data_IF_178599661272
#
_entry.id   IF_178599661272
#
_cell.length_a   1.000
_cell.length_b   1.000
_cell.length_c   1.000
_cell.angle_alpha   90.00
_cell.angle_beta   90.00
_cell.angle_gamma   90.00
#
_symmetry.space_group_name_H-M   'P 1'
#
loop_
_entity.id
_entity.type
_entity.pdbx_description
1 polymer ?
#
# COMPACT_ATOMS: atom_id res chain seq x y z
N UNK A 1 -1.64 -20.47 60.35
CA UNK A 1 -1.14 -19.40 60.32
C UNK A 1 -0.25 -19.09 58.84
N UNK A 2 -0.69 -19.08 57.62
CA UNK A 2 0.43 -19.03 56.62
C UNK A 2 0.24 -17.69 55.94
N UNK A 3 1.64 -17.25 56.12
CA UNK A 3 1.57 -15.58 55.52
C UNK A 3 1.91 -15.78 53.83
N UNK A 4 0.87 -15.39 53.20
CA UNK A 4 0.99 -15.60 51.63
C UNK A 4 1.43 -14.26 51.40
N UNK A 5 3.27 -14.87 50.70
CA UNK A 5 3.99 -13.37 50.41
C UNK A 5 3.01 -12.85 49.54
N UNK A 6 2.76 -11.93 48.92
CA UNK A 6 2.80 -11.36 47.77
C UNK A 6 4.19 -11.22 47.12
N UNK A 7 3.77 -11.33 45.67
CA UNK A 7 4.94 -11.62 44.97
C UNK A 7 5.06 -9.99 44.48
N UNK A 8 6.08 -8.86 44.52
CA UNK A 8 6.32 -8.19 43.94
C UNK A 8 6.60 -8.23 42.44
N UNK A 9 5.76 -7.87 41.50
CA UNK A 9 6.11 -7.86 39.99
C UNK A 9 7.21 -7.14 39.98
N UNK A 10 8.32 -7.06 39.72
CA UNK A 10 9.61 -6.56 39.50
C UNK A 10 9.01 -5.72 38.08
N UNK A 11 8.80 -4.85 38.08
CA UNK A 11 8.86 -3.44 37.05
C UNK A 11 10.45 -3.83 36.34
N UNK A 12 10.42 -4.33 35.47
CA UNK A 12 11.10 -4.61 34.53
C UNK A 12 12.31 -3.18 34.16
N UNK A 13 12.59 -2.62 34.46
CA UNK A 13 13.19 -1.00 34.10
C UNK A 13 12.98 -0.90 32.37
N UNK A 14 12.00 -0.12 31.51
CA UNK A 14 12.27 0.15 30.54
C UNK A 14 13.88 1.09 30.17
N UNK A 15 14.43 0.21 29.61
CA UNK A 15 15.92 0.65 29.39
C UNK A 15 15.26 1.88 28.62
N UNK A 16 16.23 3.33 28.92
CA UNK A 16 15.50 4.31 27.74
C UNK A 16 16.77 4.51 26.58
N UNK A 17 16.70 3.39 26.03
CA UNK A 17 16.98 3.45 24.99
C UNK A 17 16.64 4.04 24.08
N UNK A 18 17.33 4.88 23.28
CA UNK A 18 17.00 6.13 21.90
C UNK A 18 15.43 6.31 21.66
N UNK A 19 15.14 7.74 21.91
CA UNK A 19 14.49 8.53 21.55
C UNK A 19 13.60 8.47 19.90
N UNK A 20 13.70 7.07 19.96
CA UNK A 20 13.33 7.03 17.69
C UNK A 20 12.25 7.07 18.26
N UNK A 21 11.48 8.24 17.14
CA UNK A 21 9.87 8.42 16.75
C UNK A 21 9.58 6.90 16.50
N UNK A 22 8.55 6.27 17.62
CA UNK A 22 7.94 5.04 17.01
C UNK A 22 6.36 5.49 16.68
N UNK A 23 6.11 5.13 16.18
CA UNK A 23 4.57 5.42 16.06
C UNK A 23 3.45 3.94 16.33
N UNK A 24 2.54 3.85 17.20
CA UNK A 24 1.90 2.46 17.87
C UNK A 24 1.12 2.78 16.45
N UNK A 25 0.77 1.43 16.21
CA UNK A 25 -0.46 0.79 15.02
C UNK A 25 -1.50 1.03 15.36
N UNK A 26 -2.27 1.38 16.48
CA UNK A 26 -3.34 1.68 17.01
C UNK A 26 -3.59 3.21 17.25
N UNK A 27 -2.58 3.96 17.11
CA UNK A 27 -2.72 5.57 17.06
C UNK A 27 -3.80 6.32 15.85
N UNK A 28 -4.50 7.72 16.51
CA UNK A 28 -5.07 8.06 15.50
C UNK A 28 -4.73 8.39 14.16
N UNK A 29 -2.98 9.00 14.39
CA UNK A 29 -2.56 8.79 13.28
C UNK A 29 -2.27 8.00 12.32
N UNK A 30 -1.71 7.21 12.31
CA UNK A 30 -1.56 6.00 11.65
C UNK A 30 -2.74 5.40 11.23
N UNK A 31 -4.06 5.38 11.58
CA UNK A 31 -5.51 5.00 11.43
C UNK A 31 -5.79 5.76 10.15
N UNK A 32 -5.73 7.06 10.38
CA UNK A 32 -6.07 8.11 9.43
C UNK A 32 -5.50 8.21 8.17
N UNK A 33 -4.24 8.43 8.22
CA UNK A 33 -2.83 7.62 7.37
C UNK A 33 -2.99 6.90 6.37
N UNK A 34 -3.28 5.21 7.42
CA UNK A 34 -3.53 4.35 6.17
C UNK A 34 -5.17 4.75 5.73
N UNK A 35 -5.95 4.92 5.67
CA UNK A 35 -6.88 5.57 5.29
C UNK A 35 -6.68 6.08 4.26
N UNK A 36 -5.96 6.90 4.21
CA UNK A 36 -5.72 8.03 2.85
C UNK A 36 -5.08 8.11 2.04
N UNK A 37 -3.69 6.47 2.44
CA UNK A 37 -3.07 5.63 1.62
C UNK A 37 -4.48 4.46 0.82
N UNK A 38 -5.00 4.20 1.78
CA UNK A 38 -5.93 3.59 1.24
C UNK A 38 -6.88 3.88 0.00
N UNK A 39 -7.68 5.26 0.27
CA UNK A 39 -7.87 5.89 -1.18
C UNK A 39 -7.52 6.31 -1.79
N UNK A 40 -5.57 6.70 -2.07
CA UNK A 40 -4.85 6.68 -2.73
C UNK A 40 -4.80 5.97 -3.89
N UNK A 41 -4.54 4.42 -3.10
CA UNK A 41 -4.49 3.35 -4.05
C UNK A 41 -5.81 2.85 -4.24
N UNK A 42 -6.89 2.79 -4.45
CA UNK A 42 -8.13 3.00 -4.65
C UNK A 42 -8.49 4.15 -6.30
N UNK A 43 -7.62 5.27 -6.12
CA UNK A 43 -7.42 5.86 -6.93
C UNK A 43 -6.57 5.59 -8.32
N UNK A 44 -5.41 5.20 -7.89
CA UNK A 44 -4.28 4.59 -8.44
C UNK A 44 -5.11 3.13 -9.17
N UNK A 45 -5.87 2.38 -8.53
CA UNK A 45 -6.53 1.01 -9.05
C UNK A 45 -7.12 1.47 -10.45
N UNK A 46 -7.54 2.52 -10.24
CA UNK A 46 -8.41 2.86 -11.83
C UNK A 46 -7.90 3.86 -12.83
N UNK A 47 -6.31 4.57 -12.38
CA UNK A 47 -5.86 5.60 -13.33
C UNK A 47 -4.50 5.12 -13.77
N UNK A 48 -4.11 3.96 -13.05
CA UNK A 48 -2.59 3.15 -13.60
C UNK A 48 -3.27 2.32 -15.21
N UNK A 49 -3.73 1.75 -14.85
CA UNK A 49 -4.44 0.67 -15.65
C UNK A 49 -4.71 1.63 -17.22
N UNK A 50 -5.77 2.57 -17.30
CA UNK A 50 -5.86 3.71 -17.68
C UNK A 50 -5.13 4.35 -18.67
N UNK A 51 -3.85 4.63 -17.52
CA UNK A 51 -2.67 5.78 -18.07
C UNK A 51 -2.01 4.95 -18.80
N UNK A 52 -1.23 3.06 -18.42
CA UNK A 52 -0.53 2.25 -19.05
C UNK A 52 -1.39 1.78 -20.57
N UNK A 53 -2.38 1.43 -20.18
CA UNK A 53 -3.34 0.92 -21.94
C UNK A 53 -3.58 1.70 -23.03
N UNK A 54 -4.15 3.34 -22.76
CA UNK A 54 -4.65 4.13 -23.33
C UNK A 54 -3.25 5.52 -23.65
N UNK A 55 -2.47 5.08 -23.26
CA UNK A 55 -1.79 6.72 -23.50
C UNK A 55 -1.14 6.59 -25.25
N UNK A 56 -1.07 5.43 -25.31
CA UNK A 56 -0.47 5.39 -26.96
C UNK A 56 -1.38 5.59 -28.19
N UNK A 57 -2.86 5.66 -27.47
CA UNK A 57 -3.92 4.95 -28.62
C UNK A 57 -5.35 5.69 -28.10
N UNK A 58 -5.14 5.99 -27.07
CA UNK A 58 -6.56 6.68 -26.56
C UNK A 58 -7.12 8.47 -26.56
N UNK A 59 -7.82 8.88 -25.90
CA UNK A 59 -8.12 10.40 -25.70
C UNK A 59 -7.31 10.74 -24.26
N UNK A 60 -6.13 11.60 -24.93
CA UNK A 60 -5.32 12.59 -23.88
C UNK A 60 -5.91 12.97 -22.56
N UNK A 61 -7.24 12.19 -22.04
CA UNK A 61 -7.78 12.70 -21.07
C UNK A 61 -7.18 13.08 -19.76
N UNK A 62 -6.31 11.83 -19.56
CA UNK A 62 -5.06 12.07 -18.21
C UNK A 62 -3.81 12.08 -18.80
N UNK A 63 -3.22 13.41 -19.92
CA UNK A 63 -2.59 13.71 -19.87
C UNK A 63 -2.33 15.45 -19.79
N UNK A 64 -2.55 15.51 -18.70
CA UNK A 64 -1.99 17.52 -18.69
C UNK A 64 -1.41 17.44 -17.50
N UNK A 65 -0.36 18.48 -17.09
CA UNK A 65 -0.15 18.78 -16.00
C UNK A 65 -0.72 18.98 -14.74
N UNK A 66 -1.78 19.31 -14.41
CA UNK A 66 -2.73 19.00 -12.97
C UNK A 66 -2.03 17.56 -12.56
N UNK A 67 -2.69 16.60 -14.05
CA UNK A 67 -2.71 15.07 -13.68
C UNK A 67 -1.48 14.44 -13.04
N UNK A 68 -0.61 14.82 -14.33
CA UNK A 68 1.03 14.57 -13.65
C UNK A 68 1.46 14.98 -12.49
N UNK A 69 1.06 16.27 -12.17
CA UNK A 69 1.51 16.83 -10.86
C UNK A 69 0.71 16.05 -9.96
N UNK A 70 -0.82 15.64 -9.92
CA UNK A 70 -1.32 15.02 -8.88
C UNK A 70 -0.40 13.53 -8.45
N UNK A 71 -0.31 12.97 -9.91
CA UNK A 71 0.25 11.26 -9.69
C UNK A 71 1.74 11.18 -9.10
N UNK A 72 2.47 12.49 -9.54
CA UNK A 72 3.78 12.86 -8.59
C UNK A 72 3.73 13.19 -7.01
N UNK A 73 2.45 13.38 -6.77
CA UNK A 73 2.25 14.22 -5.31
C UNK A 73 1.69 12.71 -4.64
N UNK A 74 0.84 11.71 -5.27
CA UNK A 74 0.66 10.38 -4.87
C UNK A 74 1.52 9.44 -4.48
N UNK A 75 2.77 9.45 -5.44
CA UNK A 75 3.76 8.63 -5.27
C UNK A 75 4.78 9.05 -4.28
N UNK A 76 5.17 10.29 -3.90
CA UNK A 76 5.42 11.10 -2.82
C UNK A 76 4.88 10.78 -1.21
N UNK A 77 3.64 10.82 -1.52
CA UNK A 77 3.00 10.38 -0.64
C UNK A 77 3.03 8.86 -0.06
N UNK A 78 3.41 8.18 -1.16
CA UNK A 78 3.72 6.30 -1.41
C UNK A 78 5.32 6.41 -0.62
N UNK A 79 6.24 7.16 -1.04
CA UNK A 79 7.39 7.11 -0.49
C UNK A 79 7.32 7.57 1.39
N UNK A 80 6.69 8.69 1.17
CA UNK A 80 6.70 8.29 2.68
C UNK A 80 5.68 7.81 3.36
N UNK A 81 5.44 6.56 3.45
CA UNK A 81 4.36 5.97 3.45
C UNK A 81 5.12 5.00 3.64
N UNK A 82 6.21 4.67 2.81
CA UNK A 82 7.57 3.24 3.56
C UNK A 82 7.93 3.73 4.31
N UNK A 83 8.47 5.46 4.85
CA UNK A 83 9.41 5.89 5.99
C UNK A 83 8.25 5.69 6.96
N UNK A 84 7.51 5.68 7.01
CA UNK A 84 6.05 5.43 7.99
C UNK A 84 6.28 4.30 8.60
N UNK A 85 5.71 3.27 7.88
CA UNK A 85 5.76 1.93 8.11
C UNK A 85 6.81 1.34 8.95
N UNK A 86 8.71 1.82 8.79
CA UNK A 86 9.72 1.38 9.19
C UNK A 86 9.32 1.64 10.38
N UNK A 87 8.91 2.69 11.16
CA UNK A 87 8.76 3.46 12.54
C UNK A 87 7.55 3.07 12.89
N UNK A 88 6.53 1.96 12.46
CA UNK A 88 5.34 2.02 12.82
C UNK A 88 5.30 0.19 13.69
N UNK A 89 4.71 0.24 14.68
CA UNK A 89 4.95 -1.08 15.71
C UNK A 89 3.92 -1.87 14.70
N UNK A 90 3.65 -3.31 15.06
CA UNK A 90 3.18 -4.39 14.55
C UNK A 90 2.82 -5.21 16.29
N UNK A 91 1.25 -5.52 15.47
CA UNK A 91 1.21 -6.77 16.36
C UNK A 91 1.46 -8.31 16.30
N UNK A 92 2.45 -8.85 17.07
CA UNK A 92 2.73 -10.15 16.65
C UNK A 92 1.32 -11.15 17.26
N UNK A 93 0.52 -11.70 16.14
CA UNK A 93 -0.29 -12.29 15.95
C UNK A 93 -0.49 -13.68 16.66
N UNK A 94 1.11 -14.56 17.02
CA UNK A 94 1.17 -15.32 17.90
C UNK A 94 1.57 -15.33 19.07
N UNK A 95 2.12 -13.88 19.75
CA UNK A 95 2.11 -13.90 20.98
C UNK A 95 1.09 -12.46 21.66
N UNK A 96 0.15 -11.93 20.26
CA UNK A 96 -0.78 -11.25 20.82
C UNK A 96 -0.05 -10.01 21.32
N UNK A 97 1.31 -9.17 21.36
CA UNK A 97 1.50 -8.19 21.32
C UNK A 97 2.19 -7.38 20.87
N UNK A 98 2.14 -6.16 20.52
CA UNK A 98 2.30 -4.99 20.11
C UNK A 98 4.44 -4.76 20.06
N UNK A 99 4.92 -5.50 18.84
CA UNK A 99 6.25 -5.56 18.96
C UNK A 99 6.91 -3.77 18.75
N UNK A 100 7.11 -3.40 19.82
CA UNK A 100 7.89 -1.77 19.60
C UNK A 100 9.19 -2.10 19.45
N UNK A 101 10.12 -2.87 19.22
CA UNK A 101 11.48 -2.91 19.19
C UNK A 101 11.69 -2.06 17.62
N UNK A 102 12.13 -1.67 17.30
CA UNK A 102 12.78 -0.63 16.14
C UNK A 102 13.22 -1.69 15.30
N UNK A 103 14.12 -2.63 15.79
CA UNK A 103 15.11 -3.48 14.71
C UNK A 103 14.00 -4.41 14.34
N UNK A 104 13.44 -5.05 15.05
CA UNK A 104 12.19 -6.24 14.86
C UNK A 104 11.68 -5.37 14.04
N UNK A 105 10.95 -4.55 13.99
CA UNK A 105 9.92 -3.88 13.03
C UNK A 105 10.74 -3.86 11.70
N UNK A 106 12.03 -3.10 11.53
CA UNK A 106 12.46 -2.78 10.59
C UNK A 106 13.01 -4.17 9.45
N UNK A 107 13.17 -4.90 10.65
CA UNK A 107 13.68 -6.55 9.83
C UNK A 107 12.34 -7.66 9.21
N UNK A 108 11.08 -7.10 9.98
CA UNK A 108 9.76 -7.76 9.94
C UNK A 108 9.43 -6.89 7.83
N UNK A 109 9.40 -5.68 7.89
CA UNK A 109 8.94 -5.03 7.39
C UNK A 109 9.98 -5.24 5.88
N UNK A 110 11.15 -5.07 6.04
CA UNK A 110 12.29 -5.50 4.99
C UNK A 110 12.19 -7.07 4.33
N UNK A 111 11.65 -8.07 5.31
CA UNK A 111 11.36 -9.36 4.45
C UNK A 111 10.37 -9.87 3.79
N UNK A 112 9.00 -8.46 4.69
CA UNK A 112 7.73 -8.76 4.05
C UNK A 112 7.74 -8.05 2.75
N UNK A 113 6.77 -6.50 3.15
CA UNK A 113 6.24 -5.68 1.93
C UNK A 113 7.43 -4.93 1.44
N UNK A 114 8.28 -4.47 2.08
CA UNK A 114 9.30 -3.34 1.76
C UNK A 114 9.71 -3.76 0.54
N UNK A 115 9.79 -4.43 -0.02
CA UNK A 115 9.95 -4.27 -1.81
C UNK A 115 9.44 -4.01 -2.73
N UNK A 116 8.07 -4.62 -2.23
CA UNK A 116 7.18 -4.23 -3.18
C UNK A 116 6.90 -2.86 -3.07
N UNK A 117 6.96 -2.35 -1.43
CA UNK A 117 6.19 -0.73 -1.40
C UNK A 117 7.16 -0.04 -2.03
N UNK A 118 8.47 -0.32 -2.17
CA UNK A 118 9.40 0.45 -2.39
C UNK A 118 9.71 1.14 -3.97
N UNK A 119 9.52 -0.82 -4.68
CA UNK A 119 9.54 -0.32 -6.20
C UNK A 119 8.25 0.22 -6.72
N UNK A 120 7.02 -0.01 -6.30
CA UNK A 120 6.23 0.47 -6.69
C UNK A 120 6.13 1.63 -6.49
N UNK A 121 6.65 2.70 -5.27
CA UNK A 121 6.18 4.07 -5.35
C UNK A 121 7.56 4.69 -6.00
N UNK A 122 8.27 3.97 -6.52
CA UNK A 122 9.73 4.75 -7.15
C UNK A 122 9.06 4.94 -8.72
N UNK A 123 9.11 6.15 -9.22
CA UNK A 123 8.70 6.25 -11.08
C UNK A 123 9.58 5.98 -11.39
N UNK A 124 10.18 4.19 -11.95
CA UNK A 124 11.49 3.75 -12.24
C UNK A 124 11.67 4.46 -13.76
N UNK A 125 10.01 4.27 -14.65
CA UNK A 125 10.36 5.04 -15.75
C UNK A 125 10.82 6.58 -16.30
N UNK A 126 11.27 7.05 -14.86
CA UNK A 126 11.78 8.45 -14.89
C UNK A 126 13.00 8.79 -15.04
N UNK A 127 14.00 7.51 -14.68
CA UNK A 127 15.13 7.01 -14.91
C UNK A 127 16.00 6.68 -16.50
N UNK A 128 14.85 6.58 -17.51
CA UNK A 128 14.74 5.85 -18.70
C UNK A 128 15.41 7.22 -19.28
N UNK A 129 16.02 7.03 -20.42
CA UNK A 129 15.55 8.35 -21.09
C UNK A 129 14.79 8.08 -22.23
N UNK A 130 14.44 9.05 -22.91
CA UNK A 130 12.79 9.13 -23.39
C UNK A 130 12.48 8.12 -25.31
N UNK A 131 14.04 8.44 -24.98
CA UNK A 131 14.29 7.48 -26.75
C UNK A 131 14.60 6.08 -27.15
N UNK A 132 14.35 5.91 -25.19
CA UNK A 132 14.36 4.12 -24.91
C UNK A 132 12.75 3.76 -24.81
N UNK A 133 11.72 3.66 -25.27
CA UNK A 133 10.28 3.67 -25.16
C UNK A 133 9.50 2.56 -24.70
N UNK A 134 10.33 1.50 -25.67
CA UNK A 134 9.97 0.08 -24.92
C UNK A 134 10.89 -0.13 -23.38
N UNK A 135 11.78 0.13 -23.05
CA UNK A 135 11.88 0.20 -21.58
C UNK A 135 11.15 0.50 -20.67
N UNK A 136 11.22 2.09 -21.12
CA UNK A 136 10.06 3.09 -20.40
C UNK A 136 8.97 2.23 -20.20
N UNK A 137 8.11 1.97 -21.12
CA UNK A 137 6.76 0.95 -20.96
C UNK A 137 6.74 0.06 -20.22
N UNK A 138 7.82 -0.91 -20.50
CA UNK A 138 8.02 -2.00 -19.33
C UNK A 138 8.08 -1.84 -18.09
N UNK A 139 8.99 -0.97 -17.70
CA UNK A 139 9.23 0.18 -16.07
C UNK A 139 7.72 0.33 -16.07
N UNK A 140 6.67 1.01 -16.62
CA UNK A 140 5.52 1.39 -16.30
C UNK A 140 4.34 0.60 -15.55
N UNK A 141 4.92 -0.64 -16.53
CA UNK A 141 4.15 -2.14 -15.65
C UNK A 141 3.98 -2.47 -14.19
N UNK A 142 5.24 -1.85 -13.97
CA UNK A 142 5.88 -1.87 -12.03
C UNK A 142 4.69 -1.09 -11.56
N UNK A 143 4.25 -0.11 -12.32
CA UNK A 143 3.95 0.96 -11.43
C UNK A 143 1.98 -0.01 -10.76
N UNK A 144 1.53 -1.55 -11.60
CA UNK A 144 0.71 -1.89 -11.65
C UNK A 144 0.60 -2.69 -9.67
N UNK A 145 2.01 -2.69 -9.49
CA UNK A 145 2.47 -3.12 -8.31
C UNK A 145 1.98 -2.88 -7.01
N UNK A 146 1.28 -0.83 -7.27
CA UNK A 146 0.68 -0.24 -6.53
C UNK A 146 -0.49 -0.77 -6.23
N UNK A 147 -0.96 -1.06 -7.16
CA UNK A 147 -2.72 -2.47 -6.37
C UNK A 147 -2.36 -2.64 -5.56
N UNK A 148 -1.34 -3.81 -5.11
CA UNK A 148 -1.21 -4.99 -3.88
C UNK A 148 -1.60 -3.81 -3.18
N UNK A 149 -1.23 -2.87 -2.76
CA UNK A 149 -1.69 -1.97 -1.78
C UNK A 149 -3.46 -1.76 -1.00
N UNK A 150 -3.95 -2.53 -2.19
CA UNK A 150 -5.37 -2.74 -1.75
C UNK A 150 -5.74 -3.84 -0.54
N UNK A 151 -4.85 -4.31 -0.52
CA UNK A 151 -4.80 -5.66 0.96
C UNK A 151 -4.42 -5.17 2.05
N UNK A 152 -4.30 -3.85 1.98
CA UNK A 152 -3.93 -3.08 3.57
C UNK A 152 -5.72 -2.52 3.87
N UNK A 153 -6.21 -2.62 2.76
CA UNK A 153 -8.05 -2.32 3.28
C UNK A 153 -8.28 -3.63 4.05
N UNK A 154 -7.72 -5.35 3.50
CA UNK A 154 -8.55 -6.07 4.41
C UNK A 154 -7.57 -6.21 5.95
N UNK A 155 -6.64 -5.81 5.67
CA UNK A 155 -6.08 -5.98 6.91
C UNK A 155 -6.36 -5.03 8.08
N UNK A 156 -6.84 -3.69 7.14
CA UNK A 156 -7.37 -2.98 8.79
C UNK A 156 -9.06 -2.94 9.04
N UNK A 157 -9.79 -4.12 7.90
CA UNK A 157 -10.88 -4.14 8.68
C UNK A 157 -10.90 -5.95 9.16
N UNK A 158 -10.17 -6.59 9.22
CA UNK A 158 -9.61 -7.80 10.21
C UNK A 158 -9.59 -7.28 11.10
N UNK A 159 -8.36 -6.13 11.41
CA UNK A 159 -8.03 -5.85 12.43
C UNK A 159 -8.85 -4.67 13.53
N UNK A 160 -9.76 -4.12 12.76
CA UNK A 160 -11.01 -3.42 13.86
C UNK A 160 -11.86 -3.88 14.24
N UNK A 161 -12.22 -3.42 15.56
CA UNK A 161 -12.66 -3.98 16.81
C UNK A 161 -14.34 -3.88 16.39
N UNK A 162 -14.55 -4.17 14.95
CA UNK A 162 -16.14 -4.18 14.23
C UNK A 162 -16.66 -5.19 14.69
N UNK A 163 -18.29 -5.45 15.18
CA UNK A 163 -19.32 -6.34 15.46
C UNK A 163 -19.00 -7.55 14.20
N UNK A 164 -18.86 -8.57 14.43
CA UNK A 164 -18.55 -10.24 13.55
C UNK A 164 -19.63 -10.10 12.36
N UNK A 165 -20.88 -9.09 12.27
CA UNK A 165 -21.20 -9.30 11.36
C UNK A 165 -21.16 -8.40 10.41
N UNK A 166 -20.93 -6.97 10.87
CA UNK A 166 -20.00 -6.06 9.94
C UNK A 166 -18.84 -6.39 9.63
N UNK A 167 -18.28 -6.95 9.86
CA UNK A 167 -16.98 -7.66 9.25
C UNK A 167 -16.78 -8.55 7.98
N UNK A 168 -18.24 -9.23 8.27
CA UNK A 168 -18.66 -10.41 7.20
C UNK A 168 -19.00 -9.48 5.83
N UNK A 169 -20.17 -8.05 6.32
CA UNK A 169 -20.36 -7.46 5.62
C UNK A 169 -19.64 -6.70 4.60
N UNK A 170 -18.47 -5.71 5.34
CA UNK A 170 -17.13 -5.23 4.78
C UNK A 170 -16.52 -6.04 3.54
N UNK A 171 -16.09 -7.38 4.21
CA UNK A 171 -14.95 -8.27 3.63
C UNK A 171 -16.05 -9.10 1.79
N UNK A 172 -17.32 -8.85 2.23
CA UNK A 172 -17.91 -9.53 1.09
C UNK A 172 -17.85 -8.06 -0.21
N UNK A 173 -17.94 -6.61 0.67
CA UNK A 173 -18.18 -5.63 -0.19
C UNK A 173 -16.84 -4.95 -1.06
N UNK A 174 -15.61 -5.87 -0.39
CA UNK A 174 -14.07 -5.93 -0.70
C UNK A 174 -13.73 -6.79 -1.67
N UNK A 175 -14.55 -8.42 -1.58
CA UNK A 175 -14.59 -8.94 -2.86
C UNK A 175 -14.88 -7.95 -4.07
N UNK A 176 -16.71 -7.70 -4.02
CA UNK A 176 -16.79 -7.11 -4.95
C UNK A 176 -16.62 -6.23 -5.59
N UNK A 177 -15.51 -5.02 -4.71
CA UNK A 177 -14.54 -4.27 -5.37
C UNK A 177 -12.97 -5.12 -5.74
N UNK A 178 -12.38 -5.67 -5.32
CA UNK A 178 -11.35 -6.79 -5.74
C UNK A 178 -11.93 -7.06 -7.64
N UNK A 179 -12.94 -7.30 -7.62
CA UNK A 179 -14.05 -8.30 -8.85
C UNK A 179 -13.86 -7.51 -10.25
N UNK A 180 -14.17 -5.65 -9.45
CA UNK A 180 -14.62 -4.52 -10.40
C UNK A 180 -13.25 -4.33 -10.64
N UNK A 181 -11.76 -4.24 -9.68
CA UNK A 181 -10.98 -3.22 -9.93
C UNK A 181 -10.21 -4.91 -10.85
N UNK A 182 -10.25 -5.94 -11.02
CA UNK A 182 -10.00 -7.11 -11.50
C UNK A 182 -10.76 -7.25 -13.09
N UNK A 183 -11.82 -6.54 -13.21
CA UNK A 183 -12.75 -6.46 -14.61
C UNK A 183 -12.46 -5.45 -15.29
N UNK A 184 -11.85 -4.28 -14.42
CA UNK A 184 -11.29 -2.84 -14.76
C UNK A 184 -10.37 -3.31 -15.55
N UNK A 185 -9.21 -4.01 -15.35
CA UNK A 185 -7.83 -3.98 -15.95
C UNK A 185 -8.18 -4.99 -16.84
N UNK A 186 -8.80 -5.95 -16.81
CA UNK A 186 -8.93 -6.92 -17.85
C UNK A 186 -9.39 -5.88 -18.86
N UNK A 187 -10.95 -4.64 -18.74
CA UNK A 187 -11.21 -4.01 -19.81
C UNK A 187 -9.86 -3.61 -20.78
N UNK A 188 -9.41 -2.63 -20.07
CA UNK A 188 -8.10 -1.84 -20.11
C UNK A 188 -7.07 -2.17 -21.32
N UNK A 189 -6.64 -3.99 -20.63
CA UNK A 189 -6.21 -5.04 -21.46
C UNK A 189 -6.69 -5.64 -23.10
N UNK A 190 -7.76 -5.52 -22.71
CA UNK A 190 -8.31 -5.81 -23.50
C UNK A 190 -8.35 -5.26 -24.71
N UNK A 191 -9.21 -3.31 -24.68
CA UNK A 191 -9.35 -2.35 -25.22
C UNK A 191 -7.47 -2.03 -25.90
N UNK A 192 -6.56 -1.99 -25.33
CA UNK A 192 -5.23 -2.10 -25.72
C UNK A 192 -4.82 -3.42 -27.52
N UNK A 193 -5.15 -4.29 -26.65
CA UNK A 193 -5.05 -5.54 -27.64
C UNK A 193 -5.87 -5.34 -29.16
N UNK A 194 -7.68 -4.99 -28.97
CA UNK A 194 -8.09 -4.66 -29.90
C UNK A 194 -7.76 -3.48 -31.08
N UNK A 195 -7.08 -2.27 -30.12
CA UNK A 195 -6.73 -1.03 -31.09
C UNK A 195 -5.26 -1.49 -31.70
N UNK A 196 -4.39 -2.41 -31.05
CA UNK A 196 -3.57 -2.96 -31.85
C UNK A 196 -3.51 -3.98 -33.37
N UNK A 197 -4.85 -4.53 -32.97
CA UNK A 197 -5.21 -5.35 -33.76
C UNK A 197 -5.28 -4.78 -35.35
N UNK A 198 -6.30 -3.61 -35.13
CA UNK A 198 -6.36 -2.53 -35.84
C UNK A 198 -5.43 -1.93 -36.70
N UNK A 199 -4.26 -1.67 -36.08
CA UNK A 199 -3.08 -1.17 -37.08
C UNK A 199 -2.52 -2.21 -37.83
N UNK A 200 -2.81 -3.43 -38.07
CA UNK A 200 -2.27 -4.09 -39.25
C UNK A 200 -3.20 -4.54 -40.22
N UNK A 201 -4.50 -4.17 -40.12
CA UNK A 201 -5.15 -4.01 -41.77
C UNK A 201 -5.67 -2.77 -42.48
#
# INVERSE_FOLDING_TARGET
MKKILGEEKKEVPIQASDKKIIFSYSSRFIKHWNNAVIILAMYNSVTIPMAIFYSENGPTMLEGEPIALLDSFVDLIFLIDVIITFRTTYLDTAIGEEVTETHKIAITYLKGSFAIDFISSVPLEAFVPASQTSVRSFLTLFGLLKLLRIKRLSEAVTSSNLPKGTKVQLKILMIGAYLLIVMHVLACVWFAIVINSQRWV
#
